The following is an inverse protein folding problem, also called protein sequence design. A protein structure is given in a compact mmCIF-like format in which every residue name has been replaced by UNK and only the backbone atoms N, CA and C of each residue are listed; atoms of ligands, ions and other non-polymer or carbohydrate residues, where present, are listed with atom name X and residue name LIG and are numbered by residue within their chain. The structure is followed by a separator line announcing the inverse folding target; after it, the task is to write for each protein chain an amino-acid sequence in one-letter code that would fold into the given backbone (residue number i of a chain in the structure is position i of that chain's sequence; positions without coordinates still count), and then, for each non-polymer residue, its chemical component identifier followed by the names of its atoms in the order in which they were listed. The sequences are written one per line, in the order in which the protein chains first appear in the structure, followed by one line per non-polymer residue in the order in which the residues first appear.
data_IF_385610593381
#
_entry.id   IF_385610593381
#
_cell.length_a   1.000
_cell.length_b   1.000
_cell.length_c   1.000
_cell.angle_alpha   90.00
_cell.angle_beta   90.00
_cell.angle_gamma   90.00
#
_symmetry.space_group_name_H-M   'P 1'
#
loop_
_entity.id
_entity.type
_entity.pdbx_description
1 polymer ?
#
# COMPACT_ATOMS: atom_id res chain seq x y z
N UNK A 1 -12.02 12.41 -26.38
CA UNK A 1 -10.37 12.27 -26.44
C UNK A 1 -10.13 10.67 -26.00
N UNK A 2 -8.88 10.42 -26.12
CA UNK A 2 -7.92 9.13 -25.34
C UNK A 2 -7.10 9.45 -24.48
N UNK A 3 -7.29 9.02 -23.24
CA UNK A 3 -6.62 9.15 -21.80
C UNK A 3 -5.69 7.87 -21.95
N UNK A 4 -4.57 8.19 -21.61
CA UNK A 4 -3.40 6.68 -21.24
C UNK A 4 -2.31 6.92 -20.32
N UNK A 5 -2.56 7.67 -19.44
CA UNK A 5 -2.22 8.38 -18.25
C UNK A 5 -2.64 7.63 -16.70
N UNK A 6 -3.53 6.59 -16.26
CA UNK A 6 -4.41 5.86 -15.57
C UNK A 6 -3.04 5.89 -14.47
N UNK A 7 -1.85 5.46 -14.76
CA UNK A 7 -0.89 5.49 -13.66
C UNK A 7 -0.55 6.56 -12.90
N UNK A 8 -0.40 8.07 -13.12
CA UNK A 8 -0.53 8.93 -12.70
C UNK A 8 -1.66 8.99 -12.01
N UNK A 9 -3.05 9.16 -12.42
CA UNK A 9 -4.36 8.91 -11.82
C UNK A 9 -5.34 8.66 -12.87
N UNK A 10 -6.31 8.17 -12.60
CA UNK A 10 -7.81 7.75 -13.44
C UNK A 10 -8.61 9.08 -13.43
N UNK A 11 -8.49 9.40 -14.62
CA UNK A 11 -9.41 10.77 -15.41
C UNK A 11 -10.72 10.73 -15.16
N UNK A 12 -11.80 9.38 -15.43
CA UNK A 12 -12.88 9.50 -15.25
C UNK A 12 -13.18 9.19 -14.06
N UNK A 13 -14.16 9.22 -13.16
CA UNK A 13 -14.56 9.14 -11.65
C UNK A 13 -16.23 8.36 -12.05
N UNK A 14 -16.67 7.60 -11.13
CA UNK A 14 -17.81 7.03 -11.42
C UNK A 14 -19.01 8.25 -10.75
N UNK A 15 -20.21 8.43 -11.38
CA UNK A 15 -20.81 9.66 -10.97
C UNK A 15 -21.32 9.44 -9.34
N UNK A 16 -21.62 7.56 -8.62
CA UNK A 16 -21.20 7.68 -7.49
C UNK A 16 -20.22 8.70 -6.73
N UNK A 17 -19.46 8.49 -6.78
CA UNK A 17 -18.45 9.34 -6.24
C UNK A 17 -18.15 10.92 -6.19
N UNK A 18 -18.85 11.62 -7.38
CA UNK A 18 -19.34 12.82 -7.34
C UNK A 18 -20.33 13.19 -5.98
N UNK A 19 -21.13 12.59 -6.20
CA UNK A 19 -22.47 12.60 -5.61
C UNK A 19 -22.07 12.22 -4.40
N UNK A 20 -21.44 11.48 -3.84
CA UNK A 20 -21.19 10.80 -2.25
C UNK A 20 -20.20 12.18 -1.57
N UNK A 21 -19.31 12.96 -2.53
CA UNK A 21 -18.32 14.12 -2.43
C UNK A 21 -19.42 15.05 -2.10
N UNK A 22 -20.52 15.25 -2.92
CA UNK A 22 -21.11 16.07 -2.79
C UNK A 22 -21.99 15.77 -1.33
N UNK A 23 -22.35 15.23 -1.21
CA UNK A 23 -23.45 14.72 0.08
C UNK A 23 -22.23 14.57 1.16
N UNK A 24 -21.29 14.70 1.23
CA UNK A 24 -20.52 14.98 1.91
C UNK A 24 -20.25 16.29 2.75
N UNK A 25 -20.12 17.32 2.10
CA UNK A 25 -19.75 18.57 1.77
C UNK A 25 -21.11 19.05 1.91
N UNK A 26 -22.06 18.86 2.34
CA UNK A 26 -23.69 19.29 2.41
C UNK A 26 -24.10 19.03 3.83
N UNK A 27 -24.15 17.85 4.41
CA UNK A 27 -24.22 16.95 5.20
C UNK A 27 -23.25 16.41 6.49
N UNK A 28 -22.27 16.19 6.06
CA UNK A 28 -21.23 15.39 7.08
C UNK A 28 -20.63 16.44 7.84
N UNK A 29 -20.66 16.41 9.00
CA UNK A 29 -19.75 17.23 9.72
C UNK A 29 -18.39 16.52 10.20
N UNK A 30 -17.74 16.95 11.67
CA UNK A 30 -16.37 16.66 11.79
C UNK A 30 -16.50 15.07 12.38
N UNK A 31 -15.73 14.20 12.09
CA UNK A 31 -16.38 13.02 12.29
C UNK A 31 -15.79 12.38 13.77
N UNK A 32 -15.05 13.11 14.54
CA UNK A 32 -14.56 12.92 15.88
C UNK A 32 -14.61 14.11 17.07
N UNK A 33 -15.29 14.77 16.86
CA UNK A 33 -15.93 15.92 17.84
C UNK A 33 -17.51 16.15 17.60
N UNK A 34 -18.23 16.10 18.28
CA UNK A 34 -19.19 16.12 18.75
C UNK A 34 -20.40 15.45 18.76
N UNK A 35 -21.50 15.40 19.21
CA UNK A 35 -22.83 14.29 19.41
C UNK A 35 -23.71 14.84 18.47
N UNK A 36 -23.65 15.77 17.13
CA UNK A 36 -24.51 16.39 16.03
C UNK A 36 -24.83 15.23 15.55
N UNK A 37 -26.14 15.01 14.59
CA UNK A 37 -25.79 14.03 13.48
C UNK A 37 -24.95 13.98 12.96
N UNK A 38 -24.68 15.48 12.21
CA UNK A 38 -24.04 15.51 11.40
C UNK A 38 -22.50 14.78 11.44
N UNK A 39 -21.75 15.05 12.56
CA UNK A 39 -20.94 14.17 13.61
C UNK A 39 -21.17 12.57 13.65
N UNK A 40 -21.98 12.37 13.93
CA UNK A 40 -22.39 10.77 13.60
C UNK A 40 -22.60 10.07 12.26
N UNK A 41 -22.79 10.97 11.33
CA UNK A 41 -22.96 10.35 10.15
C UNK A 41 -21.75 10.35 9.52
N UNK A 42 -20.81 11.22 9.67
CA UNK A 42 -19.74 11.66 9.29
C UNK A 42 -18.83 10.16 9.61
N UNK A 43 -18.82 10.16 10.88
CA UNK A 43 -18.12 8.85 11.45
C UNK A 43 -18.75 7.60 11.17
N UNK A 44 -19.86 7.36 11.13
CA UNK A 44 -20.43 5.81 10.24
C UNK A 44 -19.98 5.76 9.10
N UNK A 45 -20.27 6.87 8.25
CA UNK A 45 -19.66 6.88 6.94
C UNK A 45 -17.98 6.56 6.48
N UNK A 46 -16.97 6.64 7.79
CA UNK A 46 -15.62 6.49 7.78
C UNK A 46 -15.85 4.85 8.16
N UNK A 47 -16.48 4.55 9.44
CA UNK A 47 -16.31 2.94 9.48
C UNK A 47 -16.98 1.89 8.60
N UNK A 48 -18.10 2.27 8.06
CA UNK A 48 -18.30 1.68 7.00
C UNK A 48 -17.29 1.60 5.38
N UNK A 49 -16.60 2.77 5.76
CA UNK A 49 -15.44 2.41 4.45
C UNK A 49 -14.64 1.76 5.30
N UNK A 50 -14.21 1.54 6.57
CA UNK A 50 -13.40 0.60 6.81
C UNK A 50 -13.72 -0.82 6.65
N UNK A 51 -14.95 -1.22 6.69
CA UNK A 51 -15.60 -2.63 6.95
C UNK A 51 -15.42 -3.23 5.06
N UNK A 52 -15.77 -1.77 4.21
CA UNK A 52 -15.83 -2.64 2.91
C UNK A 52 -14.46 -2.68 2.23
N UNK A 53 -13.54 -1.75 3.00
CA UNK A 53 -12.32 -2.41 2.43
C UNK A 53 -11.60 -3.17 3.11
N UNK A 54 -11.58 -3.38 4.32
CA UNK A 54 -11.55 -4.94 5.11
C UNK A 54 -11.92 -5.97 4.28
N UNK A 55 -13.42 -6.09 3.68
CA UNK A 55 -14.04 -6.87 3.22
C UNK A 55 -13.27 -7.22 2.05
N UNK A 56 -12.98 -6.06 0.90
CA UNK A 56 -12.48 -5.77 0.03
C UNK A 56 -10.87 -6.64 -0.48
N UNK A 57 -9.88 -6.35 1.12
CA UNK A 57 -8.54 -6.79 0.67
C UNK A 57 -8.45 -8.12 1.79
N UNK A 58 -10.19 -8.37 2.14
CA UNK A 58 -10.01 -9.71 3.35
C UNK A 58 -8.79 -9.34 4.35
N UNK A 59 -8.96 -8.31 5.14
CA UNK A 59 -8.46 -8.16 5.92
C UNK A 59 -8.86 -8.14 7.19
N UNK A 60 -8.33 -8.47 8.44
CA UNK A 60 -9.02 -9.40 9.76
C UNK A 60 -10.08 -8.59 10.18
N UNK A 61 -10.14 -7.11 10.27
CA UNK A 61 -10.77 -6.40 10.79
C UNK A 61 -10.89 -4.79 10.02
N UNK A 62 -12.24 -4.44 10.39
CA UNK A 62 -12.01 -2.68 9.98
C UNK A 62 -10.91 -1.90 10.31
N UNK A 63 -10.47 -2.43 12.02
CA UNK A 63 -9.75 -1.54 12.74
C UNK A 63 -8.21 -2.00 12.27
N UNK A 64 -7.85 -2.62 11.35
CA UNK A 64 -6.62 -2.93 10.85
C UNK A 64 -6.86 -1.53 9.60
N UNK A 65 -7.52 -1.12 9.35
CA UNK A 65 -7.63 0.08 7.84
C UNK A 65 -7.19 1.22 8.76
N UNK A 66 -6.10 2.10 8.06
CA UNK A 66 -5.80 3.18 8.77
C UNK A 66 -5.72 4.11 7.58
N UNK A 67 -6.35 5.63 7.37
CA UNK A 67 -6.67 6.50 6.94
C UNK A 67 -5.23 7.47 6.68
N UNK A 68 -4.51 7.73 5.42
CA UNK A 68 -3.69 8.80 5.26
C UNK A 68 -4.41 9.70 4.34
N UNK A 69 -3.14 10.95 4.46
CA UNK A 69 -3.67 11.87 2.88
C UNK A 69 -3.17 10.91 1.55
N UNK A 70 -2.60 10.13 1.65
CA UNK A 70 -1.88 9.64 0.19
C UNK A 70 -1.27 8.32 0.30
N UNK A 71 -0.98 7.38 -0.42
CA UNK A 71 0.07 6.09 -0.55
C UNK A 71 1.50 6.68 0.49
N UNK A 72 1.85 8.03 -0.45
CA UNK A 72 3.60 8.20 0.31
C UNK A 72 3.54 8.63 1.46
N UNK A 73 2.26 9.36 2.08
CA UNK A 73 2.03 9.34 3.40
C UNK A 73 2.02 7.89 4.53
N UNK A 74 1.44 6.98 3.72
CA UNK A 74 1.21 5.71 4.11
C UNK A 74 1.94 4.79 4.43
N UNK A 75 3.46 5.16 3.54
CA UNK A 75 4.32 4.10 3.13
C UNK A 75 5.42 4.82 4.25
N UNK A 76 5.79 6.20 4.16
CA UNK A 76 6.24 7.19 5.12
C UNK A 76 6.14 6.47 6.39
N UNK A 77 4.38 6.29 6.97
CA UNK A 77 4.42 5.67 8.75
C UNK A 77 4.51 4.82 8.83
N UNK A 78 5.06 4.07 7.35
CA UNK A 78 4.71 2.63 8.03
C UNK A 78 6.41 1.80 8.32
N UNK A 79 6.61 2.64 6.91
CA UNK A 79 8.45 2.16 7.01
C UNK A 79 9.15 2.52 8.44
N UNK A 80 8.79 4.01 8.37
CA UNK A 80 9.75 4.91 9.45
C UNK A 80 9.37 4.39 10.84
N UNK A 81 8.32 3.58 10.97
CA UNK A 81 7.76 2.89 12.51
C UNK A 81 7.71 1.87 12.61
N UNK A 82 7.95 0.73 11.27
CA UNK A 82 8.53 -0.53 11.53
C UNK A 82 9.63 -0.90 11.76
N UNK A 83 10.42 -0.38 11.42
CA UNK A 83 12.31 -0.81 11.60
C UNK A 83 12.85 0.15 12.46
N UNK A 84 14.08 -0.88 13.02
CA UNK A 84 14.71 0.05 14.29
C UNK A 84 15.93 -0.06 13.55
N UNK A 85 17.36 0.52 13.64
CA UNK A 85 18.98 0.77 14.06
C UNK A 85 18.89 -0.93 14.56
N UNK A 86 20.07 -1.43 12.99
CA UNK A 86 20.53 -2.87 12.91
C UNK A 86 19.45 -3.54 12.36
N UNK A 87 18.38 -3.45 12.19
CA UNK A 87 17.11 -4.17 11.33
C UNK A 87 17.91 -4.48 9.94
N UNK A 88 17.55 -5.40 9.11
CA UNK A 88 17.41 -5.25 7.64
C UNK A 88 16.37 -5.37 6.72
N UNK A 89 16.41 -4.62 6.04
CA UNK A 89 15.42 -4.97 4.73
C UNK A 89 16.13 -4.94 3.42
N UNK A 90 14.83 -6.40 2.97
CA UNK A 90 14.87 -6.45 1.15
C UNK A 90 13.96 -5.54 0.56
N UNK A 91 14.58 -5.03 -0.93
CA UNK A 91 13.60 -4.26 -1.37
C UNK A 91 13.93 -4.32 -3.06
N UNK A 92 13.33 -3.52 -3.60
CA UNK A 92 13.68 -3.85 -5.07
C UNK A 92 13.99 -2.88 -5.87
N UNK A 93 15.05 -3.05 -7.13
CA UNK A 93 14.77 -1.80 -8.23
C UNK A 93 13.67 -1.25 -8.85
N UNK A 94 12.44 -1.93 -8.97
CA UNK A 94 11.32 -1.44 -9.58
C UNK A 94 10.74 -0.91 -8.23
N UNK A 95 10.86 -0.15 -7.06
CA UNK A 95 10.26 0.52 -6.37
C UNK A 95 9.95 2.08 -7.09
N UNK A 96 8.97 2.35 -6.61
CA UNK A 96 8.43 3.82 -6.66
C UNK A 96 9.21 4.61 -5.10
N UNK A 97 9.55 6.07 -5.79
CA UNK A 97 10.26 6.68 -4.69
C UNK A 97 9.32 7.00 -3.37
N UNK A 98 8.55 7.03 -3.34
CA UNK A 98 7.51 6.52 -2.47
C UNK A 98 7.99 5.29 -1.12
N UNK A 99 8.49 4.43 -1.21
CA UNK A 99 9.29 3.38 -0.62
C UNK A 99 10.30 3.60 -1.03
N UNK A 100 11.12 4.01 -1.58
CA UNK A 100 12.81 4.19 -1.38
C UNK A 100 13.56 5.17 -0.61
N UNK A 101 12.57 6.57 -0.76
CA UNK A 101 13.01 7.87 0.09
C UNK A 101 12.58 7.49 1.97
N UNK A 102 11.57 6.43 2.38
CA UNK A 102 12.02 6.80 3.18
C UNK A 102 12.84 5.00 4.02
N UNK A 103 13.07 4.42 3.53
CA UNK A 103 14.04 3.61 3.21
C UNK A 103 15.03 3.83 3.80
N UNK A 104 15.72 4.72 2.39
CA UNK A 104 16.76 5.56 2.41
C UNK A 104 16.97 6.22 4.08
N UNK A 105 15.92 6.82 4.07
CA UNK A 105 16.06 7.32 5.42
C UNK A 105 16.39 6.71 6.57
N UNK A 106 15.60 5.59 6.88
CA UNK A 106 15.84 4.52 7.62
C UNK A 106 17.42 4.18 7.76
N UNK A 107 17.64 3.86 6.49
CA UNK A 107 19.41 3.55 6.15
C UNK A 107 20.09 4.41 7.14
N UNK A 108 20.04 5.81 6.88
CA UNK A 108 20.49 6.49 7.41
C UNK A 108 20.64 6.48 8.88
N UNK A 109 19.93 5.89 10.06
CA UNK A 109 19.03 5.93 10.93
C UNK A 109 20.21 4.12 11.61
N UNK A 110 20.98 3.66 10.32
CA UNK A 110 21.10 2.18 10.80
C UNK A 110 20.47 1.26 10.52
N UNK A 111 19.65 1.47 9.69
CA UNK A 111 18.98 0.13 9.03
C UNK A 111 19.72 -0.27 7.95
N UNK A 112 20.04 -1.67 7.68
CA UNK A 112 20.89 -2.00 6.52
C UNK A 112 19.56 -2.58 5.51
N UNK A 113 20.05 -2.26 4.52
CA UNK A 113 19.49 -2.26 3.20
C UNK A 113 19.54 -2.99 2.06
N UNK A 114 19.30 -4.14 1.58
CA UNK A 114 19.47 -4.99 0.23
C UNK A 114 18.09 -4.66 -0.67
N UNK A 115 19.09 -3.84 -2.35
CA UNK A 115 18.00 -3.59 -3.05
C UNK A 115 18.43 -4.71 -4.09
N UNK A 116 17.52 -5.49 -4.54
CA UNK A 116 17.66 -6.41 -5.42
C UNK A 116 17.05 -5.95 -6.92
N UNK A 117 18.45 -6.18 -8.26
CA UNK A 117 18.10 -5.79 -9.51
C UNK A 117 17.04 -7.00 -9.98
N UNK A 118 16.31 -6.72 -11.15
CA UNK A 118 15.68 -6.78 -11.82
C UNK A 118 16.74 -7.32 -13.20
N UNK A 119 16.40 -8.41 -14.16
CA UNK A 119 17.05 -8.40 -15.22
C UNK A 119 16.63 -7.63 -16.26
N UNK A 120 17.09 -7.09 -17.84
CA UNK A 120 16.73 -6.43 -18.41
C UNK A 120 15.35 -6.64 -18.91
N UNK A 121 14.74 -7.64 -18.64
CA UNK A 121 12.77 -7.24 -19.13
C UNK A 121 12.35 -6.71 -17.43
N UNK A 122 12.94 -6.09 -16.62
CA UNK A 122 12.45 -6.02 -15.52
C UNK A 122 11.45 -6.95 -14.36
N UNK A 123 12.13 -8.68 -14.70
CA UNK A 123 12.29 -9.66 -14.09
C UNK A 123 12.99 -9.56 -12.64
N UNK A 124 12.47 -10.16 -11.73
CA UNK A 124 13.41 -10.43 -10.18
C UNK A 124 13.48 -11.64 -10.16
N UNK A 125 14.76 -12.11 -9.50
CA UNK A 125 15.17 -13.18 -9.43
C UNK A 125 14.47 -13.32 -7.73
N UNK A 126 13.33 -14.70 -7.90
CA UNK A 126 12.72 -14.85 -6.09
C UNK A 126 13.88 -15.76 -5.27
N UNK A 127 15.04 -16.49 -5.82
CA UNK A 127 16.02 -17.09 -5.11
C UNK A 127 16.93 -16.63 -4.76
N UNK A 128 17.46 -15.17 -5.76
CA UNK A 128 18.17 -14.37 -5.05
C UNK A 128 17.48 -13.91 -4.22
N UNK A 129 16.11 -13.47 -3.96
CA UNK A 129 15.33 -12.44 -2.49
C UNK A 129 15.52 -13.53 -1.62
N UNK A 130 15.24 -14.80 -1.84
CA UNK A 130 15.34 -15.98 -0.90
C UNK A 130 16.56 -15.67 -0.26
N UNK A 131 17.69 -15.47 -0.75
CA UNK A 131 18.86 -15.98 -0.17
C UNK A 131 19.64 -14.42 0.54
N UNK A 132 18.92 -13.74 -0.63
CA UNK A 132 19.22 -12.19 0.44
C UNK A 132 18.66 -12.10 2.38
N UNK A 133 17.88 -12.86 2.50
CA UNK A 133 17.33 -13.11 3.77
C UNK A 133 18.21 -13.50 5.04
N UNK A 134 18.59 -13.02 5.94
CA UNK A 134 19.68 -12.64 6.73
C UNK A 134 19.15 -12.51 8.47
N UNK A 135 19.58 -13.51 9.01
CA UNK A 135 19.50 -13.49 10.66
C UNK A 135 18.59 -12.56 11.06
N UNK A 136 19.24 -11.10 10.86
CA UNK A 136 18.21 -9.62 11.15
C UNK A 136 17.48 -9.12 9.86
N UNK A 137 17.10 -9.91 8.79
CA UNK A 137 15.82 -9.35 8.65
C UNK A 137 14.51 -9.64 8.84
N UNK A 138 14.05 -7.60 9.18
CA UNK A 138 13.07 -7.57 9.79
C UNK A 138 11.84 -7.47 8.37
N UNK A 139 11.79 -7.03 7.05
CA UNK A 139 11.19 -7.30 6.05
C UNK A 139 11.43 -7.45 4.60
N UNK A 140 10.43 -8.24 3.88
CA UNK A 140 10.74 -7.78 1.99
C UNK A 140 9.46 -6.40 2.10
N UNK A 141 10.01 -5.27 1.49
CA UNK A 141 8.91 -4.15 1.30
C UNK A 141 9.48 -4.15 -0.80
N UNK A 142 8.19 -4.06 -1.02
CA UNK A 142 7.76 -4.43 -2.72
C UNK A 142 6.54 -3.45 -2.97
N UNK A 143 6.98 -3.26 -4.44
CA UNK A 143 5.78 -2.53 -5.02
C UNK A 143 4.78 -3.99 -5.96
N UNK A 144 3.73 -3.35 -5.96
CA UNK A 144 3.15 -4.87 -6.66
C UNK A 144 3.40 -4.78 -8.48
N UNK A 145 3.19 -3.48 -8.84
CA UNK A 145 3.37 -3.46 -9.79
C UNK A 145 4.34 -2.32 -10.24
N UNK A 146 5.22 -2.07 -10.72
CA UNK A 146 6.33 -0.76 -11.70
C UNK A 146 4.92 0.50 -12.35
N UNK A 147 5.11 1.47 -11.71
CA UNK A 147 4.74 2.55 -12.07
C UNK A 147 4.90 3.29 -13.70
N UNK A 148 6.78 2.40 -13.55
CA UNK A 148 7.94 2.73 -14.90
C UNK A 148 7.33 1.65 -15.65
N UNK A 149 7.32 0.64 -15.71
CA UNK A 149 7.89 -0.63 -16.66
C UNK A 149 6.58 -1.39 -16.89
N UNK A 150 5.72 -1.26 -15.54
CA UNK A 150 3.94 -2.45 -15.64
C UNK A 150 4.74 -3.68 -15.25
N UNK A 151 5.71 -3.94 -15.09
CA UNK A 151 6.48 -5.21 -14.44
C UNK A 151 5.63 -5.46 -13.03
N UNK A 152 4.72 -6.63 -13.18
CA UNK A 152 4.56 -7.02 -11.73
C UNK A 152 5.04 -8.29 -10.70
N UNK A 153 5.20 -7.88 -9.57
CA UNK A 153 5.96 -9.29 -8.68
C UNK A 153 4.79 -9.92 -8.58
N UNK A 154 5.41 -11.27 -8.58
CA UNK A 154 4.35 -12.28 -8.06
C UNK A 154 4.87 -12.26 -5.85
N UNK A 155 3.61 -11.47 -5.64
CA UNK A 155 3.19 -11.58 -4.10
C UNK A 155 3.29 -12.42 -3.43
N UNK A 156 2.15 -13.66 -4.29
CA UNK A 156 2.21 -15.24 -3.62
C UNK A 156 3.45 -15.68 -3.28
N UNK A 157 4.46 -15.52 -4.38
CA UNK A 157 6.17 -15.84 -4.26
C UNK A 157 6.59 -15.28 -2.88
N UNK A 158 6.38 -14.34 -3.09
CA UNK A 158 7.12 -13.18 -1.84
C UNK A 158 6.56 -13.52 -0.66
N UNK A 159 5.54 -13.62 -0.67
CA UNK A 159 4.63 -13.69 1.10
C UNK A 159 4.97 -15.27 1.35
N UNK A 160 5.39 -16.19 0.64
CA UNK A 160 5.73 -18.07 0.72
C UNK A 160 7.13 -17.27 1.59
N UNK A 161 8.10 -16.73 0.63
CA UNK A 161 8.90 -16.39 1.21
C UNK A 161 9.57 -15.78 2.65
N UNK A 162 8.35 -14.97 2.83
CA UNK A 162 8.67 -13.73 3.61
C UNK A 162 7.70 -14.63 4.99
N UNK A 163 7.27 -15.84 4.81
CA UNK A 163 6.31 -16.41 5.75
C UNK A 163 7.44 -17.94 6.62
N UNK A 164 7.72 -18.27 5.73
CA UNK A 164 9.07 -19.28 6.22
C UNK A 164 10.06 -18.63 6.35
N UNK A 165 10.12 -17.66 6.24
CA UNK A 165 11.51 -17.06 6.85
C UNK A 165 10.92 -16.27 8.15
N UNK A 166 9.58 -16.13 8.36
CA UNK A 166 9.06 -15.94 9.76
C UNK A 166 9.92 -14.28 10.05
N UNK A 167 9.04 -13.29 8.43
CA UNK A 167 9.13 -12.04 8.28
C UNK A 167 8.35 -11.06 7.72
N UNK A 168 8.40 -10.01 7.58
CA UNK A 168 6.90 -9.14 7.87
C UNK A 168 7.22 -9.04 6.22
N UNK A 169 5.92 -8.59 5.57
CA UNK A 169 5.90 -8.47 4.36
C UNK A 169 5.15 -7.74 4.36
N UNK A 170 5.70 -6.13 3.23
CA UNK A 170 4.84 -5.27 2.76
C UNK A 170 4.88 -4.58 2.20
N UNK A 171 3.11 -4.17 1.13
CA UNK A 171 3.26 -3.67 -0.06
C UNK A 171 3.01 -2.51 -0.70
N UNK A 172 3.28 -2.11 -1.54
CA UNK A 172 2.89 -0.56 -2.14
C UNK A 172 1.48 -1.03 -3.34
N UNK A 173 0.62 -1.45 -3.30
CA UNK A 173 -0.08 -1.60 -4.33
C UNK A 173 -0.92 -0.55 -5.10
N UNK A 174 -0.15 0.93 -5.22
CA UNK A 174 -0.84 1.99 -5.39
C UNK A 174 -1.07 1.83 -6.85
N UNK A 175 -0.66 0.91 -7.81
CA UNK A 175 -0.68 0.73 -9.22
C UNK A 175 -1.91 -0.49 -9.47
N UNK A 176 -2.14 -1.23 -8.17
CA UNK A 176 -2.97 -2.46 -8.69
C UNK A 176 -3.94 -2.46 -7.71
N UNK A 177 -4.45 -1.61 -6.25
CA UNK A 177 -5.68 -1.97 -5.75
C UNK A 177 -6.87 -1.28 -6.36
N UNK A 178 -7.79 -2.07 -6.76
CA UNK A 178 -9.18 -2.03 -7.33
C UNK A 178 -8.65 -2.25 -8.73
N UNK A 179 -8.00 -2.75 -9.06
CA UNK A 179 -7.45 -3.45 -10.52
C UNK A 179 -7.33 -4.72 -10.33
N UNK A 180 -6.42 -5.64 -9.51
CA UNK A 180 -6.25 -7.21 -9.28
C UNK A 180 -6.79 -7.00 -8.44
N UNK A 181 -7.59 -8.61 -7.95
CA UNK A 181 -7.42 -9.14 -6.93
C UNK A 181 -5.90 -9.18 -6.04
N UNK A 182 -6.36 -8.31 -4.53
CA UNK A 182 -5.12 -9.07 -3.64
C UNK A 182 -6.12 -9.45 -2.34
N UNK A 183 -5.88 -10.41 -1.71
CA UNK A 183 -6.08 -10.82 -0.88
C UNK A 183 -4.78 -10.88 0.05
N UNK A 184 -5.16 -10.63 1.09
CA UNK A 184 -4.14 -9.88 2.11
C UNK A 184 -3.67 -11.08 3.11
N UNK A 185 -4.73 -12.38 3.68
CA UNK A 185 -4.42 -13.29 4.47
C UNK A 185 -3.84 -14.30 3.41
N UNK A 186 -4.36 -14.56 2.50
CA UNK A 186 -3.88 -15.40 0.76
C UNK A 186 -2.25 -14.98 1.16
N UNK A 187 -2.10 -14.22 0.56
CA UNK A 187 -0.88 -13.50 0.12
C UNK A 187 -0.10 -13.06 1.59
N UNK A 188 0.22 -13.69 2.63
CA UNK A 188 0.35 -12.93 3.95
C UNK A 188 1.14 -11.77 4.20
N UNK A 189 0.19 -10.54 3.72
CA UNK A 189 0.61 -9.01 3.41
C UNK A 189 0.85 -8.97 4.91
N UNK A 190 1.67 -8.45 5.49
CA UNK A 190 1.74 -7.88 6.64
C UNK A 190 1.34 -5.94 7.14
N UNK A 191 1.54 -5.61 5.58
CA UNK A 191 0.86 -3.81 5.00
C UNK A 191 1.06 -3.83 4.10
N UNK A 192 -0.16 -3.26 3.40
CA UNK A 192 -0.50 -2.95 2.14
C UNK A 192 -1.28 -1.46 2.21
N UNK A 193 0.11 -0.67 1.52
CA UNK A 193 -0.38 0.82 1.12
C UNK A 193 -0.71 0.95 0.16
N UNK A 194 -1.73 1.70 -0.12
CA UNK A 194 -2.22 2.31 -1.67
C UNK A 194 -2.62 3.78 -1.63
N UNK A 195 -3.48 3.83 -3.16
CA UNK A 195 -4.29 5.38 -2.98
C UNK A 195 -5.60 5.21 -3.83
N UNK A 196 -6.17 5.71 -3.14
CA UNK A 196 -7.93 5.74 -3.91
C UNK A 196 -8.04 6.40 -5.19
N UNK A 197 -7.30 7.30 -5.50
CA UNK A 197 -7.25 7.91 -6.80
C UNK A 197 -6.81 7.54 -8.17
N UNK A 198 -6.59 5.93 -8.16
CA UNK A 198 -5.56 5.11 -9.34
C UNK A 198 -6.85 4.34 -9.26
N UNK A 199 -6.88 2.74 -9.45
CA UNK A 199 -7.78 1.74 -9.63
C UNK A 199 -9.02 2.10 -8.47
N UNK A 200 -8.93 2.17 -7.11
CA UNK A 200 -10.14 2.21 -6.73
C UNK A 200 -10.92 3.77 -7.06
N UNK A 201 -10.81 4.36 -8.24
CA UNK A 201 -11.59 5.03 -8.56
C UNK A 201 -12.00 6.53 -8.07
N UNK A 202 -11.31 6.78 -6.96
CA UNK A 202 -11.67 8.21 -5.91
C UNK A 202 -10.81 9.27 -5.98
N UNK A 203 -11.74 10.02 -5.43
CA UNK A 203 -10.72 11.41 -5.73
C UNK A 203 -9.24 11.53 -5.21
N UNK A 204 -8.54 12.55 -6.13
CA UNK A 204 -7.31 12.95 -6.14
C UNK A 204 -6.95 14.05 -4.92
#
# INVERSE_FOLDING_TARGET
MIYMDNAATTLQKPEEVKEAILYALEHMGNAGRGGTEAALDASRSIYAVREKLADFFNAESPTRIAFTANSTESLNIALKGLFQPGDHVITTVLEHNSVLRPLYWCQEQGVELTILNCDEKGNLSYEEMENAVREKTKAIVCTHASNLTGNMINLKRVGQIASKKHILFVVDASQTAGVYTIDVQELEVAGLCFTRHKGMLGPQ
#
